data_IF_653521203321
#
_entry.id   IF_653521203321
#
_cell.length_a   1.000
_cell.length_b   1.000
_cell.length_c   1.000
_cell.angle_alpha   90.00
_cell.angle_beta   90.00
_cell.angle_gamma   90.00
#
_symmetry.space_group_name_H-M   'P 1'
#
loop_
_entity.id
_entity.type
_entity.pdbx_description
1 polymer ?
#
# COMPACT_ATOMS: atom_id res chain seq x y z
N UNK A 1 -47.21 -26.77 9.08
CA UNK A 1 -46.73 -26.92 7.82
C UNK A 1 -46.07 -27.97 7.29
N UNK A 2 -46.45 -28.31 5.81
CA UNK A 2 -45.78 -29.22 4.98
C UNK A 2 -43.66 -29.54 5.34
N UNK A 3 -43.80 -30.39 6.30
CA UNK A 3 -41.92 -30.66 5.89
C UNK A 3 -41.16 -30.09 5.24
N UNK A 4 -41.99 -30.64 3.66
CA UNK A 4 -40.95 -30.24 2.57
C UNK A 4 -41.14 -28.35 1.94
N UNK A 5 -42.16 -27.78 2.89
CA UNK A 5 -42.02 -26.71 2.67
C UNK A 5 -41.35 -25.92 3.30
N UNK A 6 -41.19 -26.36 4.59
CA UNK A 6 -40.17 -25.66 5.69
C UNK A 6 -38.85 -25.85 5.58
N UNK A 7 -38.01 -27.16 4.51
CA UNK A 7 -36.73 -27.24 4.21
C UNK A 7 -36.61 -26.92 2.84
N UNK A 8 -37.52 -26.14 1.99
CA UNK A 8 -37.32 -25.67 0.93
C UNK A 8 -36.60 -24.24 1.22
N UNK A 9 -37.67 -23.37 2.18
CA UNK A 9 -37.49 -22.04 2.76
C UNK A 9 -36.12 -21.94 3.51
N UNK A 10 -35.81 -22.92 4.69
CA UNK A 10 -34.69 -22.86 4.39
C UNK A 10 -33.31 -23.07 3.72
N UNK A 11 -33.33 -24.12 3.00
CA UNK A 11 -32.24 -23.49 2.21
C UNK A 11 -32.23 -22.86 1.30
N UNK A 12 -33.47 -21.70 0.46
CA UNK A 12 -33.35 -21.13 -0.26
C UNK A 12 -33.15 -19.86 0.72
N UNK A 13 -33.42 -19.30 2.17
CA UNK A 13 -32.96 -18.38 2.70
C UNK A 13 -30.88 -19.02 2.95
N UNK A 14 -30.85 -19.64 3.25
CA UNK A 14 -29.27 -20.03 3.43
C UNK A 14 -28.63 -20.09 2.32
N UNK A 15 -28.97 -20.24 1.00
CA UNK A 15 -28.56 -20.09 -0.48
C UNK A 15 -28.42 -18.47 -0.56
N UNK A 16 -29.11 -17.45 -0.08
CA UNK A 16 -29.48 -16.55 -0.25
C UNK A 16 -28.71 -15.49 0.46
N UNK A 17 -28.51 -15.66 1.67
CA UNK A 17 -27.58 -15.35 2.30
C UNK A 17 -26.12 -15.43 2.20
N UNK A 18 -25.80 -17.06 1.95
CA UNK A 18 -24.69 -17.16 1.58
C UNK A 18 -24.35 -16.25 0.36
N UNK A 19 -25.27 -16.10 -1.04
CA UNK A 19 -24.79 -15.45 -1.99
C UNK A 19 -24.46 -13.90 -1.80
N UNK A 20 -25.26 -13.34 -1.00
CA UNK A 20 -25.25 -12.08 -0.50
C UNK A 20 -23.33 -12.00 0.63
N UNK A 21 -23.21 -12.63 1.70
CA UNK A 21 -21.94 -12.38 2.08
C UNK A 21 -21.40 -12.74 1.00
N UNK A 22 -21.51 -13.60 0.13
CA UNK A 22 -20.43 -14.07 -0.64
C UNK A 22 -19.90 -12.70 -1.77
N UNK A 23 -21.22 -12.13 -2.73
CA UNK A 23 -21.15 -10.88 -2.71
C UNK A 23 -20.22 -9.61 -2.08
N UNK A 24 -20.76 -9.36 -0.74
CA UNK A 24 -20.39 -8.70 0.17
C UNK A 24 -18.67 -8.36 -0.05
N UNK A 25 -18.26 -9.76 0.23
CA UNK A 25 -16.89 -10.07 0.81
C UNK A 25 -16.10 -10.15 -0.31
N UNK A 26 -16.79 -10.01 -1.42
CA UNK A 26 -15.85 -10.41 -2.81
C UNK A 26 -15.70 -8.67 -3.64
N UNK A 27 -16.84 -7.75 -3.07
CA UNK A 27 -17.29 -6.57 -4.08
C UNK A 27 -16.94 -5.23 -3.29
N UNK A 28 -17.24 -5.84 -2.02
CA UNK A 28 -17.24 -4.39 -0.67
C UNK A 28 -15.96 -4.22 -0.08
N UNK A 29 -15.58 -5.47 0.80
CA UNK A 29 -15.04 -5.41 1.62
C UNK A 29 -13.47 -5.19 1.07
N UNK A 30 -13.33 -5.11 0.29
CA UNK A 30 -11.67 -4.98 -0.25
C UNK A 30 -11.44 -4.06 -1.07
N UNK A 31 -12.11 -3.04 -1.15
CA UNK A 31 -12.77 -1.57 -1.49
C UNK A 31 -12.72 -0.72 -0.28
N UNK A 32 -12.98 -1.51 0.84
CA UNK A 32 -13.29 -0.30 1.96
C UNK A 32 -12.02 -0.23 3.03
N UNK A 33 -11.79 1.03 1.99
CA UNK A 33 -10.22 1.56 2.91
C UNK A 33 -10.42 2.46 4.14
N UNK A 34 -9.51 2.21 4.87
CA UNK A 34 -9.72 2.65 6.12
C UNK A 34 -8.19 3.47 6.61
N UNK A 35 -8.40 4.29 7.21
CA UNK A 35 -7.43 4.90 7.92
C UNK A 35 -7.18 4.79 9.45
N UNK A 36 -6.27 4.08 9.94
CA UNK A 36 -5.66 3.74 10.94
C UNK A 36 -5.33 4.75 11.48
N UNK A 37 -5.18 5.44 12.78
CA UNK A 37 -4.40 6.14 13.44
C UNK A 37 -3.97 5.42 15.37
N UNK A 38 -2.69 5.34 14.87
CA UNK A 38 -1.84 4.46 15.85
C UNK A 38 -1.03 5.81 16.89
N UNK A 39 -0.78 5.77 18.15
CA UNK A 39 0.15 6.76 19.33
C UNK A 39 1.32 5.97 18.75
N UNK A 40 2.41 6.82 18.53
CA UNK A 40 3.76 6.52 18.34
C UNK A 40 4.66 7.14 19.45
N UNK A 41 4.64 6.33 20.61
CA UNK A 41 5.24 7.02 22.06
C UNK A 41 6.62 6.69 21.89
N UNK A 42 7.45 7.98 21.13
CA UNK A 42 8.96 7.71 21.17
C UNK A 42 9.63 8.47 22.62
N UNK A 43 10.67 7.91 22.58
CA UNK A 43 11.69 8.72 24.19
C UNK A 43 12.82 9.36 22.77
N UNK A 44 13.10 10.71 23.46
CA UNK A 44 13.78 11.38 23.07
C UNK A 44 13.95 12.30 21.55
N UNK A 45 12.87 12.42 21.21
CA UNK A 45 12.48 12.91 19.66
C UNK A 45 12.48 14.27 19.98
N UNK A 46 13.32 15.12 19.27
CA UNK A 46 13.04 15.92 18.77
C UNK A 46 11.64 17.01 19.60
N UNK A 47 11.83 17.84 19.66
CA UNK A 47 10.08 18.69 20.24
C UNK A 47 9.66 18.99 19.28
N UNK A 48 10.24 19.58 18.52
CA UNK A 48 9.43 20.05 17.03
C UNK A 48 8.93 18.31 15.96
N UNK A 49 9.02 17.81 16.70
CA UNK A 49 8.23 16.29 15.83
C UNK A 49 7.14 15.93 17.14
N UNK A 50 7.09 16.34 18.19
CA UNK A 50 6.01 16.13 18.74
C UNK A 50 4.58 16.86 18.37
N UNK A 51 3.90 15.51 18.11
CA UNK A 51 2.49 16.05 17.47
C UNK A 51 2.40 15.57 15.74
N UNK A 52 3.54 15.47 15.21
CA UNK A 52 4.12 14.93 13.74
C UNK A 52 3.94 14.01 13.36
N UNK A 53 3.18 13.04 12.15
CA UNK A 53 2.70 12.15 11.64
C UNK A 53 4.19 11.48 11.00
N UNK A 54 3.48 10.47 10.94
CA UNK A 54 4.28 9.34 9.48
C UNK A 54 3.29 8.83 9.15
N UNK A 55 3.37 8.50 7.81
CA UNK A 55 2.30 7.92 7.45
C UNK A 55 3.31 6.70 6.59
N UNK A 56 2.86 5.48 6.73
CA UNK A 56 3.11 3.78 6.09
C UNK A 56 1.95 3.63 4.86
N UNK A 57 2.63 3.48 4.21
CA UNK A 57 2.16 2.88 2.65
C UNK A 57 2.91 1.39 2.11
N UNK A 58 2.00 0.28 1.81
CA UNK A 58 3.01 -0.53 1.68
C UNK A 58 2.20 -1.88 1.08
N UNK A 59 2.18 -2.68 0.06
CA UNK A 59 2.05 -3.81 -0.12
C UNK A 59 0.76 -3.47 -1.42
N UNK A 60 1.33 -1.95 -2.11
CA UNK A 60 0.41 -1.58 -3.08
C UNK A 60 -0.21 -2.35 -4.48
N UNK A 61 1.18 -3.48 -4.26
CA UNK A 61 0.77 -4.74 -5.25
C UNK A 61 0.08 -3.84 -6.37
N UNK A 62 0.84 -2.83 -7.32
CA UNK A 62 0.37 -2.42 -8.99
C UNK A 62 0.15 -3.65 -9.84
N UNK A 63 -0.88 -4.06 -10.60
CA UNK A 63 -0.42 -5.07 -11.22
C UNK A 63 -2.09 -5.28 -11.86
N UNK A 64 -2.57 -6.48 -12.71
CA UNK A 64 -3.63 -6.78 -13.60
C UNK A 64 -4.82 -7.36 -12.39
N UNK A 65 -4.21 -7.65 -11.55
CA UNK A 65 -5.21 -8.01 -10.35
C UNK A 65 -6.18 -7.27 -10.41
N UNK A 66 -6.25 -6.04 -9.91
CA UNK A 66 -7.30 -4.93 -9.70
C UNK A 66 -6.74 -3.61 -10.52
N UNK A 67 -7.84 -2.85 -10.50
CA UNK A 67 -8.42 -1.62 -11.37
C UNK A 67 -6.90 -0.38 -10.62
N UNK A 68 -5.80 0.16 -11.01
CA UNK A 68 -4.97 0.75 -10.72
C UNK A 68 -5.46 2.25 -10.10
N UNK A 69 -6.59 2.37 -10.95
CA UNK A 69 -7.28 3.57 -10.24
C UNK A 69 -7.83 3.76 -8.93
N UNK A 70 -7.95 2.73 -8.39
CA UNK A 70 -7.91 2.28 -6.79
C UNK A 70 -7.13 2.83 -6.60
N UNK A 71 -6.01 2.68 -6.65
CA UNK A 71 -4.70 3.00 -5.76
C UNK A 71 -4.32 4.27 -6.00
N UNK A 72 -4.56 4.68 -7.30
CA UNK A 72 -4.70 6.26 -7.02
C UNK A 72 -5.57 7.15 -6.31
N UNK A 73 -6.58 6.52 -6.81
CA UNK A 73 -7.88 6.91 -5.32
C UNK A 73 -7.71 7.16 -4.10
N UNK A 74 -7.08 5.68 -4.01
CA UNK A 74 -6.55 5.90 -2.31
C UNK A 74 -5.42 7.07 -2.15
N UNK A 75 -5.05 7.04 -2.75
CA UNK A 75 -3.50 7.89 -2.41
C UNK A 75 -4.13 9.50 -2.73
N UNK A 76 -4.73 9.95 -3.29
CA UNK A 76 -5.69 11.08 -3.38
C UNK A 76 -6.12 11.40 -2.02
N UNK A 77 -7.36 10.86 -1.46
CA UNK A 77 -7.97 10.39 0.03
C UNK A 77 -6.38 10.52 1.32
N UNK A 78 -5.72 9.71 0.97
CA UNK A 78 -4.29 9.69 1.86
C UNK A 78 -3.38 11.66 1.87
N UNK A 79 -3.41 11.87 0.54
CA UNK A 79 -3.19 13.18 0.84
C UNK A 79 -3.37 14.72 1.25
N UNK A 80 -4.95 14.18 1.15
CA UNK A 80 -5.81 15.01 2.23
C UNK A 80 -6.03 14.92 3.68
N UNK A 81 -4.97 13.98 4.28
CA UNK A 81 -4.35 13.62 5.50
C UNK A 81 -2.87 14.22 5.90
N UNK A 82 -2.32 15.49 5.25
CA UNK A 82 -1.32 15.98 5.00
C UNK A 82 -0.38 15.45 5.62
N UNK A 83 0.35 14.20 5.95
CA UNK A 83 1.29 13.91 6.63
C UNK A 83 2.39 14.47 6.71
N UNK A 84 3.21 14.18 7.49
CA UNK A 84 4.75 14.92 7.81
C UNK A 84 5.39 14.19 7.15
N UNK A 85 5.66 13.28 7.47
CA UNK A 85 6.36 12.28 6.63
C UNK A 85 5.57 11.35 6.07
N UNK A 86 6.04 10.29 4.92
CA UNK A 86 5.92 9.36 4.42
C UNK A 86 6.72 7.97 4.18
N UNK A 87 6.62 7.33 5.04
CA UNK A 87 7.29 6.12 4.49
C UNK A 87 6.73 4.66 3.39
N UNK A 88 7.32 4.64 2.61
CA UNK A 88 6.91 3.59 1.50
C UNK A 88 7.53 2.04 2.06
N UNK A 89 6.70 1.19 1.90
CA UNK A 89 7.91 -0.33 2.74
C UNK A 89 7.21 -1.33 2.02
N UNK A 90 7.57 -1.07 0.30
CA UNK A 90 8.07 -2.29 -0.28
C UNK A 90 6.61 -2.52 -0.91
N UNK A 91 6.55 -3.61 -1.99
CA UNK A 91 6.01 -4.56 -3.15
C UNK A 91 4.71 -3.71 -3.84
N UNK A 92 5.80 -2.77 -4.64
CA UNK A 92 4.82 -1.56 -5.54
C UNK A 92 4.07 -2.54 -6.70
N UNK A 93 4.72 -3.77 -6.92
CA UNK A 93 3.45 -3.94 -7.74
C UNK A 93 3.95 -5.87 -7.84
N UNK A 94 2.69 -6.51 -8.44
CA UNK A 94 2.66 -7.68 -8.72
C UNK A 94 3.54 -7.94 -10.46
N UNK A 95 4.24 -8.09 -10.32
CA UNK A 95 5.37 -8.24 -12.09
C UNK A 95 5.01 -9.38 -12.56
N UNK A 96 4.75 -8.99 -14.07
CA UNK A 96 4.79 -10.38 -14.79
C UNK A 96 5.47 -9.74 -16.17
N UNK A 97 5.55 -8.54 -16.46
CA UNK A 97 6.26 -7.76 -17.30
C UNK A 97 6.03 -6.46 -17.10
N UNK A 98 7.02 -5.78 -18.41
CA UNK A 98 6.97 -4.05 -17.80
C UNK A 98 5.93 -3.50 -17.88
N UNK A 99 5.04 -3.84 -18.41
CA UNK A 99 3.25 -3.47 -18.10
C UNK A 99 3.41 -2.34 -16.97
N UNK A 100 3.62 -3.44 -15.71
CA UNK A 100 3.60 -2.95 -14.60
C UNK A 100 4.41 -1.60 -13.94
N UNK A 101 5.82 -1.30 -14.69
CA UNK A 101 6.05 -0.32 -14.88
C UNK A 101 5.68 0.87 -14.64
N UNK A 102 5.23 0.70 -15.81
CA UNK A 102 4.49 1.54 -16.70
C UNK A 102 3.19 2.13 -15.80
N UNK A 103 2.77 0.62 -15.23
CA UNK A 103 1.39 1.36 -14.37
C UNK A 103 1.79 1.95 -13.37
N UNK A 104 2.38 1.48 -12.33
CA UNK A 104 3.55 2.13 -11.55
C UNK A 104 3.83 3.83 -11.67
N UNK A 105 4.21 3.73 -13.33
CA UNK A 105 4.78 5.27 -13.42
C UNK A 105 2.91 6.06 -13.37
N UNK A 106 2.59 6.01 -13.74
CA UNK A 106 1.08 6.22 -13.89
C UNK A 106 0.72 6.48 -12.49
N UNK A 107 0.72 5.33 -11.74
CA UNK A 107 0.52 5.63 -9.94
C UNK A 107 0.96 6.54 -9.45
N UNK A 108 2.17 6.64 -9.59
CA UNK A 108 3.16 7.57 -9.21
C UNK A 108 3.60 8.67 -9.28
N UNK A 109 2.49 9.11 -10.12
CA UNK A 109 1.96 10.85 -10.28
C UNK A 109 0.88 11.27 -9.51
N UNK A 110 0.61 10.40 -8.45
CA UNK A 110 -0.36 11.03 -7.28
C UNK A 110 0.41 10.49 -5.88
N UNK A 111 1.44 9.93 -6.21
CA UNK A 111 1.90 9.51 -4.89
C UNK A 111 2.22 10.56 -3.70
N UNK A 112 2.03 10.11 -2.59
CA UNK A 112 1.65 10.82 -0.96
C UNK A 112 2.88 11.17 -0.54
N UNK A 113 2.96 12.50 -0.50
CA UNK A 113 4.34 12.93 0.22
C UNK A 113 4.24 13.21 1.12
N UNK A 114 5.02 13.60 2.45
CA UNK A 114 5.47 13.98 3.71
C UNK A 114 6.15 15.58 3.57
N UNK A 115 5.29 16.62 4.14
CA UNK A 115 6.05 18.29 4.33
C UNK A 115 7.18 18.19 4.68
N UNK A 116 7.82 17.05 5.65
CA UNK A 116 9.32 17.09 6.06
C UNK A 116 9.97 15.98 5.14
N UNK A 117 9.52 14.92 4.78
CA UNK A 117 10.28 13.80 4.27
C UNK A 117 9.26 12.56 3.35
N UNK A 118 9.66 12.04 2.25
CA UNK A 118 9.54 10.57 1.79
C UNK A 118 10.39 10.06 1.47
N UNK A 119 10.55 8.70 1.96
CA UNK A 119 11.04 7.44 2.17
C UNK A 119 10.35 6.38 1.61
N UNK A 120 11.29 5.32 0.87
CA UNK A 120 11.00 4.03 0.54
C UNK A 120 12.09 3.42 0.09
N UNK A 121 11.51 2.10 0.91
CA UNK A 121 12.72 0.79 0.67
C UNK A 121 11.81 -0.23 -0.70
N UNK A 122 12.97 -1.19 -1.02
CA UNK A 122 12.24 -2.34 -1.90
C UNK A 122 11.24 -3.43 -1.04
N UNK A 123 10.28 -4.28 -1.48
CA UNK A 123 9.90 -5.01 -1.02
C UNK A 123 10.71 -6.54 -1.79
N UNK A 124 10.22 -7.60 -1.49
CA UNK A 124 10.90 -8.77 -2.42
C UNK A 124 9.62 -8.88 -3.74
N UNK A 125 8.48 -8.82 -3.90
CA UNK A 125 8.08 -8.78 -5.07
C UNK A 125 8.93 -7.40 -6.07
N UNK A 126 9.76 -6.75 -5.44
CA UNK A 126 9.69 -5.82 -6.65
C UNK A 126 11.29 -6.56 -7.16
N UNK A 127 11.54 -7.13 -7.11
CA UNK A 127 12.81 -7.75 -7.58
C UNK A 127 12.11 -8.78 -8.40
N UNK A 128 11.04 -8.78 -9.29
CA UNK A 128 10.66 -9.35 -10.23
C UNK A 128 10.12 -11.16 -10.30
N UNK A 129 10.33 -11.50 -11.07
CA UNK A 129 9.44 -13.14 -10.92
C UNK A 129 10.59 -13.51 -10.38
N UNK A 130 10.07 -14.73 -9.34
CA UNK A 130 10.68 -15.36 -8.36
C UNK A 130 11.93 -14.63 -7.67
N UNK A 131 11.49 -13.03 -7.39
CA UNK A 131 12.19 -12.29 -6.54
C UNK A 131 14.31 -12.10 -6.97
N UNK A 132 14.31 -12.18 -8.19
CA UNK A 132 15.78 -12.59 -8.35
C UNK A 132 15.97 -11.34 -9.63
N UNK A 133 15.24 -10.70 -10.16
CA UNK A 133 15.31 -9.55 -11.26
C UNK A 133 15.87 -8.16 -11.16
N UNK A 134 17.19 -8.48 -10.73
CA UNK A 134 17.66 -7.01 -10.12
C UNK A 134 17.69 -5.51 -10.61
N UNK A 135 17.16 -5.63 -11.95
CA UNK A 135 16.80 -5.20 -13.22
C UNK A 135 15.39 -4.14 -12.83
N UNK A 136 14.72 -5.28 -12.14
CA UNK A 136 12.79 -4.79 -12.34
C UNK A 136 13.07 -3.86 -10.71
N UNK A 137 13.79 -4.17 -10.31
CA UNK A 137 14.19 -3.76 -8.28
C UNK A 137 14.40 -1.90 -9.04
N UNK A 138 15.59 -2.21 -9.84
CA UNK A 138 16.44 -1.02 -10.43
C UNK A 138 15.50 0.05 -11.09
N UNK A 139 14.42 -0.68 -11.91
CA UNK A 139 13.85 0.49 -12.81
C UNK A 139 12.45 0.96 -11.34
N UNK A 140 11.90 0.09 -10.44
CA UNK A 140 10.98 0.69 -9.72
C UNK A 140 11.80 1.68 -8.60
N UNK A 141 13.21 1.78 -8.22
CA UNK A 141 13.73 2.49 -7.28
C UNK A 141 13.56 3.65 -8.33
N UNK A 142 14.34 3.81 -9.23
CA UNK A 142 14.45 4.88 -10.18
C UNK A 142 13.12 6.02 -10.87
N UNK A 143 11.76 5.02 -10.84
CA UNK A 143 10.68 5.16 -10.87
C UNK A 143 10.09 5.92 -9.36
N UNK A 144 10.55 5.70 -8.40
CA UNK A 144 10.62 6.33 -6.50
C UNK A 144 11.22 7.47 -6.83
N UNK A 145 11.78 7.24 -7.15
CA UNK A 145 13.11 8.01 -7.21
C UNK A 145 12.70 9.45 -7.55
N UNK A 146 12.26 9.62 -8.96
CA UNK A 146 11.50 10.73 -10.12
C UNK A 146 10.17 11.05 -9.60
N UNK A 147 9.66 10.28 -8.72
CA UNK A 147 8.52 10.72 -8.21
C UNK A 147 9.11 11.28 -6.90
N UNK A 148 10.14 11.57 -6.45
CA UNK A 148 10.28 12.34 -5.25
C UNK A 148 10.49 11.42 -3.87
N UNK A 149 10.28 10.14 -4.35
CA UNK A 149 10.75 9.47 -3.12
C UNK A 149 12.12 9.51 -2.61
N UNK A 150 12.79 8.90 -1.60
CA UNK A 150 14.09 9.07 -1.19
C UNK A 150 14.33 7.36 -0.92
N UNK A 151 14.75 6.93 -1.59
CA UNK A 151 15.22 5.24 -1.69
C UNK A 151 16.25 4.90 -0.90
N UNK A 152 16.15 3.92 0.46
CA UNK A 152 17.26 3.70 0.89
C UNK A 152 17.24 2.30 0.53
N UNK A 153 18.73 1.81 0.38
CA UNK A 153 19.00 0.65 0.23
C UNK A 153 20.63 -0.14 0.94
N UNK A 154 19.95 -0.42 2.21
CA UNK A 154 20.84 -0.48 3.19
C UNK A 154 21.70 0.56 4.05
N UNK A 155 20.78 1.40 4.11
CA UNK A 155 21.34 3.28 4.55
C UNK A 155 20.37 3.36 5.28
N UNK A 156 20.67 4.37 5.65
CA UNK A 156 20.25 5.34 6.94
C UNK A 156 20.82 6.99 6.48
N UNK A 157 19.18 7.91 6.80
CA UNK A 157 19.28 8.88 6.63
C UNK A 157 18.42 9.42 7.51
N UNK A 158 19.22 11.02 8.49
CA UNK A 158 18.27 11.52 9.05
C UNK A 158 17.84 12.83 8.41
N UNK A 159 16.32 13.10 8.87
CA UNK A 159 15.67 14.39 8.55
C UNK A 159 15.02 14.74 9.56
N UNK A 160 15.02 16.08 9.78
CA UNK A 160 14.80 16.62 11.06
C UNK A 160 15.15 16.05 12.51
N UNK A 161 16.11 15.66 12.95
CA UNK A 161 16.84 15.30 14.05
C UNK A 161 16.18 13.21 14.24
N UNK A 162 14.92 13.16 13.05
CA UNK A 162 14.72 11.58 12.97
C UNK A 162 15.30 10.81 11.83
N UNK A 163 15.97 9.66 12.68
CA UNK A 163 16.87 8.81 11.25
C UNK A 163 15.68 7.63 11.06
N UNK A 164 16.28 7.32 9.60
CA UNK A 164 14.91 6.19 9.30
C UNK A 164 16.26 5.45 8.60
N UNK A 165 16.05 3.98 8.60
CA UNK A 165 17.03 3.10 8.58
C UNK A 165 16.14 2.07 7.37
N UNK A 166 16.81 2.38 6.08
CA UNK A 166 16.31 1.38 5.11
C UNK A 166 17.19 -0.13 4.57
N UNK A 167 15.97 -1.52 5.20
CA UNK A 167 16.86 -2.16 4.78
C UNK A 167 16.23 -2.90 3.44
N UNK A 168 17.54 -3.41 2.77
CA UNK A 168 16.78 -4.24 1.79
C UNK A 168 16.31 -5.77 2.18
N UNK A 169 15.35 -6.17 1.34
CA UNK A 169 15.18 -7.75 1.55
C UNK A 169 15.88 -8.51 0.85
N UNK A 170 16.30 -9.56 1.09
CA UNK A 170 17.78 -10.58 0.56
C UNK A 170 17.60 -11.78 0.97
#
# INVERSE_FOLDING_TARGET
MKRRNFVKRTFQGGAGLGLLTGLYSWQIEPFWMEFIHLKMPLRNIPEELIGKTVMQISDIHVGNLFDYQYIIDSYKEAQDLKPDFVVYTGDYVTYENDEQITQLQEVLKFVVKGSLGTIGILGNHDYGIDFVEDNVAKNITDSLENAGVIMLRNDAIEINGLNFLGMDDF
#
